data_IF_402334686898
#
_entry.id   IF_402334686898
#
_cell.length_a   1.000
_cell.length_b   1.000
_cell.length_c   1.000
_cell.angle_alpha   90.00
_cell.angle_beta   90.00
_cell.angle_gamma   90.00
#
_symmetry.space_group_name_H-M   'P 1'
#
loop_
_entity.id
_entity.type
_entity.pdbx_description
1 polymer ?
#
# COMPACT_ATOMS: atom_id res chain seq x y z
N UNK A 1 2.93 -24.38 -16.86
CA UNK A 1 1.93 -23.08 -17.64
C UNK A 1 3.29 -21.66 -17.16
N UNK A 2 3.54 -20.84 -17.45
CA UNK A 2 3.78 -19.83 -17.25
C UNK A 2 2.26 -18.89 -16.88
N UNK A 3 2.28 -17.56 -15.76
CA UNK A 3 1.44 -17.25 -15.39
C UNK A 3 1.76 -16.24 -15.00
N UNK A 4 1.33 -14.77 -15.70
CA UNK A 4 1.39 -13.45 -15.39
C UNK A 4 0.94 -12.93 -14.15
N UNK A 5 1.37 -11.86 -13.77
CA UNK A 5 0.85 -11.23 -12.82
C UNK A 5 1.31 -9.84 -13.08
N UNK A 6 0.29 -8.63 -13.37
CA UNK A 6 0.43 -7.08 -13.36
C UNK A 6 -0.20 -6.25 -12.41
N UNK A 7 0.06 -5.36 -11.61
CA UNK A 7 -0.64 -4.28 -11.27
C UNK A 7 -0.06 -2.83 -10.83
N UNK A 8 -1.16 -2.10 -11.07
CA UNK A 8 -0.50 -0.16 -11.11
C UNK A 8 -1.46 -0.33 -9.99
N UNK A 9 -0.98 1.24 -9.27
CA UNK A 9 -1.70 1.39 -7.89
C UNK A 9 -2.39 2.89 -8.29
N UNK A 10 -3.20 3.35 -9.73
CA UNK A 10 -4.12 4.39 -10.02
C UNK A 10 -4.18 4.15 -11.41
N UNK A 11 -5.69 4.26 -11.46
CA UNK A 11 -5.92 4.18 -13.02
C UNK A 11 -5.28 5.13 -14.11
N UNK A 12 -4.59 6.16 -13.41
CA UNK A 12 -3.65 6.54 -14.35
C UNK A 12 -2.56 6.33 -15.17
N UNK A 13 -1.96 4.92 -14.49
CA UNK A 13 -0.94 4.37 -15.41
C UNK A 13 -1.35 3.01 -16.44
N UNK A 14 -1.91 3.59 -17.02
CA UNK A 14 -2.11 3.16 -18.59
C UNK A 14 -1.05 2.05 -18.86
N UNK A 15 0.16 3.19 -19.21
CA UNK A 15 1.08 3.07 -19.87
C UNK A 15 2.09 1.99 -19.15
N UNK A 16 2.00 2.12 -17.47
CA UNK A 16 2.65 1.57 -16.86
C UNK A 16 2.09 0.01 -16.61
N UNK A 17 0.61 -0.47 -17.41
CA UNK A 17 0.16 -1.16 -17.32
C UNK A 17 0.70 -2.09 -18.57
N UNK A 18 -0.10 -1.52 -19.73
CA UNK A 18 0.65 -1.58 -20.74
C UNK A 18 2.22 -2.46 -20.58
N UNK A 19 3.28 -1.57 -20.62
CA UNK A 19 4.53 -2.07 -20.11
C UNK A 19 4.74 -3.54 -19.46
N UNK A 20 3.99 -3.60 -18.56
CA UNK A 20 4.05 -4.85 -17.57
C UNK A 20 3.48 -5.86 -18.33
N UNK A 21 2.24 -6.11 -19.54
CA UNK A 21 1.76 -6.96 -19.57
C UNK A 21 2.85 -7.41 -21.25
N UNK A 22 3.71 -6.63 -21.94
CA UNK A 22 4.59 -6.38 -22.58
C UNK A 22 5.54 -7.52 -22.39
N UNK A 23 6.31 -7.32 -20.92
CA UNK A 23 7.51 -7.76 -20.59
C UNK A 23 6.70 -9.64 -20.30
N UNK A 24 5.38 -9.76 -19.84
CA UNK A 24 5.31 -10.91 -19.47
C UNK A 24 4.88 -11.43 -20.17
N UNK A 25 4.18 -11.12 -21.51
CA UNK A 25 4.24 -11.71 -22.94
C UNK A 25 5.23 -12.39 -23.52
N UNK A 26 6.09 -11.44 -23.29
CA UNK A 26 7.82 -11.62 -24.36
C UNK A 26 8.53 -12.75 -23.00
N UNK A 27 7.77 -12.85 -21.92
CA UNK A 27 8.78 -13.72 -20.90
C UNK A 27 8.02 -15.11 -20.91
N UNK A 28 6.38 -15.16 -21.88
CA UNK A 28 5.96 -16.72 -22.61
C UNK A 28 4.72 -16.50 -21.60
N UNK A 29 4.08 -15.98 -20.90
CA UNK A 29 3.19 -16.00 -20.12
C UNK A 29 1.71 -16.20 -21.00
N UNK A 30 1.59 -17.35 -20.90
CA UNK A 30 0.23 -17.87 -21.43
C UNK A 30 -0.82 -17.43 -20.85
N UNK A 31 -1.48 -16.63 -19.38
CA UNK A 31 -2.09 -16.26 -19.12
C UNK A 31 -1.81 -14.88 -17.98
N UNK A 32 -2.26 -13.88 -18.12
CA UNK A 32 -1.87 -12.70 -17.75
C UNK A 32 -3.02 -11.75 -16.68
N UNK A 33 -3.20 -12.01 -15.48
CA UNK A 33 -3.95 -11.62 -14.63
C UNK A 33 -3.65 -9.95 -13.97
N UNK A 34 -4.49 -8.90 -14.18
CA UNK A 34 -4.10 -7.66 -14.24
C UNK A 34 -5.16 -6.58 -13.08
N UNK A 35 -4.42 -6.49 -12.44
CA UNK A 35 -5.35 -5.25 -11.37
C UNK A 35 -4.83 -3.93 -11.23
N UNK A 36 -5.97 -3.16 -10.92
CA UNK A 36 -5.86 -1.39 -10.52
C UNK A 36 -6.12 -1.30 -9.40
N UNK A 37 -4.86 -1.48 -8.49
CA UNK A 37 -5.61 -1.62 -7.07
C UNK A 37 -3.93 -1.10 -6.38
N UNK A 38 -4.21 0.18 -5.37
CA UNK A 38 -3.46 0.21 -4.36
C UNK A 38 -3.09 -0.44 -3.76
N UNK A 39 -1.03 -1.22 -2.97
CA UNK A 39 -0.75 -1.91 -2.23
C UNK A 39 -1.15 -2.24 -0.98
N UNK A 40 -1.65 -0.85 -0.35
CA UNK A 40 -2.35 -0.58 0.90
C UNK A 40 -3.59 -1.55 1.22
N UNK A 41 -4.60 -1.85 -0.23
CA UNK A 41 -5.47 -2.44 0.09
C UNK A 41 -5.58 -3.62 0.04
N UNK A 42 -4.74 -4.69 0.71
CA UNK A 42 -4.68 -5.68 0.88
C UNK A 42 -6.10 -6.91 0.01
N UNK A 43 -6.98 -6.38 1.45
CA UNK A 43 -7.90 -7.18 0.78
C UNK A 43 -8.87 -6.73 -0.78
N UNK A 44 -8.42 -6.44 -1.43
CA UNK A 44 -8.94 -5.73 -2.68
C UNK A 44 -8.51 -6.51 -3.82
N UNK A 45 -7.02 -7.25 -3.32
CA UNK A 45 -6.21 -8.12 -4.78
C UNK A 45 -6.51 -9.34 -5.23
N UNK A 46 -8.09 -9.05 -5.84
CA UNK A 46 -9.06 -10.04 -6.20
C UNK A 46 -7.84 -11.15 -6.82
N UNK A 47 -7.59 -10.35 -8.36
CA UNK A 47 -6.85 -11.21 -9.17
C UNK A 47 -5.70 -11.57 -8.66
N UNK A 48 -4.51 -11.17 -7.99
CA UNK A 48 -3.74 -12.06 -7.21
C UNK A 48 -4.30 -13.15 -6.57
N UNK A 49 -5.35 -13.04 -5.89
CA UNK A 49 -5.86 -14.26 -5.15
C UNK A 49 -6.50 -15.02 -6.57
N UNK A 50 -6.94 -14.91 -7.46
CA UNK A 50 -7.07 -15.63 -8.74
C UNK A 50 -6.26 -16.29 -9.47
N UNK A 51 -4.76 -15.14 -9.58
CA UNK A 51 -3.93 -16.10 -10.13
C UNK A 51 -3.25 -17.00 -8.91
N UNK A 52 -3.24 -17.08 -7.57
CA UNK A 52 -2.52 -17.69 -6.58
C UNK A 52 -3.68 -19.20 -6.77
N UNK A 53 -4.93 -19.40 -7.05
CA UNK A 53 -6.21 -19.80 -7.16
C UNK A 53 -6.06 -20.41 -8.74
N UNK A 54 -5.38 -20.27 -9.43
CA UNK A 54 -5.33 -20.70 -11.00
C UNK A 54 -3.80 -21.43 -10.71
N UNK A 55 -2.66 -21.32 -10.65
CA UNK A 55 -1.77 -21.97 -10.86
C UNK A 55 -1.59 -23.06 -9.75
N UNK A 56 -0.82 -24.08 -10.51
CA UNK A 56 -1.22 -25.50 -10.49
C UNK A 56 0.65 -25.91 -10.29
N UNK A 57 0.70 -27.61 -9.91
CA UNK A 57 1.95 -28.11 -9.66
C UNK A 57 2.56 -27.84 -11.13
N UNK A 58 4.10 -27.21 -11.00
CA UNK A 58 4.67 -27.34 -11.86
C UNK A 58 4.57 -26.05 -12.79
N UNK A 59 3.77 -25.02 -12.36
CA UNK A 59 3.70 -23.36 -12.67
C UNK A 59 4.70 -22.78 -12.50
N UNK A 60 4.92 -21.29 -12.97
CA UNK A 60 5.44 -20.68 -12.44
C UNK A 60 4.57 -19.11 -12.40
N UNK A 61 4.42 -18.78 -11.24
CA UNK A 61 3.62 -17.54 -11.36
C UNK A 61 4.83 -16.59 -11.57
N UNK A 62 4.80 -15.52 -12.75
CA UNK A 62 5.49 -14.33 -13.61
C UNK A 62 5.20 -13.27 -13.34
N UNK A 63 6.07 -11.40 -12.21
CA UNK A 63 6.17 -11.15 -11.99
C UNK A 63 6.89 -9.60 -12.31
N UNK A 64 6.82 -8.72 -12.96
CA UNK A 64 7.64 -7.79 -13.81
C UNK A 64 9.16 -7.18 -12.47
N UNK A 65 8.35 -6.90 -11.36
CA UNK A 65 9.11 -6.36 -10.50
C UNK A 65 8.28 -6.95 -8.69
N UNK A 66 9.40 -7.20 -7.87
CA UNK A 66 9.01 -7.52 -6.35
C UNK A 66 7.87 -6.57 -6.17
N UNK A 67 7.64 -5.26 -5.89
CA UNK A 67 6.61 -4.04 -5.40
C UNK A 67 5.65 -4.14 -5.95
N UNK A 68 5.32 -4.65 -7.42
CA UNK A 68 4.36 -5.19 -8.10
C UNK A 68 3.67 -6.09 -7.43
N UNK A 69 3.89 -7.59 -6.73
CA UNK A 69 3.74 -8.81 -6.03
C UNK A 69 3.57 -8.02 -4.76
N UNK A 70 4.20 -7.53 -3.70
CA UNK A 70 4.34 -7.72 -2.18
C UNK A 70 4.67 -6.14 -1.63
N UNK A 71 4.29 -6.01 -0.50
CA UNK A 71 4.10 -4.84 0.14
C UNK A 71 5.66 -4.57 1.57
N UNK A 72 5.21 -5.93 1.69
CA UNK A 72 6.31 -5.86 2.88
C UNK A 72 7.32 -7.34 2.54
N UNK A 73 8.36 -7.87 2.99
CA UNK A 73 8.71 -8.92 3.05
C UNK A 73 8.01 -9.90 4.11
N UNK A 74 7.46 -10.19 5.19
CA UNK A 74 6.60 -10.42 5.76
C UNK A 74 5.59 -11.17 4.65
N UNK A 75 4.71 -10.10 4.00
CA UNK A 75 3.60 -10.25 2.77
C UNK A 75 4.39 -11.42 1.68
N UNK A 76 5.68 -11.32 1.38
CA UNK A 76 6.86 -11.48 0.27
C UNK A 76 6.35 -13.21 0.56
N UNK A 77 6.55 -13.51 2.17
CA UNK A 77 7.44 -15.14 2.56
C UNK A 77 5.79 -15.57 2.67
N UNK A 78 4.37 -14.96 2.73
CA UNK A 78 3.53 -15.39 3.11
C UNK A 78 2.98 -15.84 1.59
N UNK A 79 3.32 -15.25 0.42
CA UNK A 79 2.84 -16.11 -0.74
C UNK A 79 3.58 -16.23 -1.43
N UNK A 80 5.03 -16.42 -0.78
CA UNK A 80 5.87 -17.86 -1.12
C UNK A 80 5.29 -18.96 -1.07
N UNK A 81 5.38 -18.96 0.78
CA UNK A 81 4.56 -19.89 1.08
C UNK A 81 3.29 -20.85 0.05
N UNK A 82 2.36 -19.82 -0.23
CA UNK A 82 0.75 -20.26 -0.75
C UNK A 82 1.61 -20.80 -2.06
N UNK A 83 2.96 -20.29 -2.91
CA UNK A 83 2.80 -20.64 -3.84
C UNK A 83 4.02 -21.69 -4.37
N UNK A 84 4.56 -22.22 -3.11
CA UNK A 84 5.44 -23.79 -2.45
C UNK A 84 4.25 -24.67 -2.35
N UNK A 85 3.27 -23.96 -1.80
CA UNK A 85 2.06 -25.47 -1.09
C UNK A 85 1.81 -26.05 -2.05
N UNK A 86 1.36 -25.45 -3.47
CA UNK A 86 0.89 -25.84 -4.29
C UNK A 86 1.91 -26.70 -5.55
N UNK A 87 3.18 -26.79 -4.84
CA UNK A 87 4.57 -26.72 -5.80
C UNK A 87 4.71 -26.36 -7.34
N UNK A 88 4.51 -24.57 -6.78
CA UNK A 88 4.57 -23.89 -8.05
C UNK A 88 5.89 -22.79 -7.73
N UNK A 89 6.14 -21.95 -8.73
CA UNK A 89 7.64 -21.16 -8.80
C UNK A 89 6.91 -19.62 -9.04
N UNK A 90 8.30 -18.98 -8.72
CA UNK A 90 7.96 -17.33 -8.61
C UNK A 90 9.04 -17.29 -9.36
N UNK A 91 8.62 -16.33 -10.21
CA UNK A 91 9.74 -15.42 -10.64
C UNK A 91 9.51 -14.28 -11.07
N UNK A 92 10.65 -13.39 -10.65
CA UNK A 92 10.82 -11.97 -11.00
C UNK A 92 11.76 -11.31 -12.13
N UNK A 93 11.10 -10.98 -13.04
CA UNK A 93 12.16 -10.76 -14.00
C UNK A 93 13.00 -9.60 -14.16
N UNK A 94 12.45 -8.39 -13.55
CA UNK A 94 13.62 -7.67 -12.78
C UNK A 94 14.78 -7.28 -12.21
N UNK A 95 14.60 -8.86 -11.69
CA UNK A 95 15.98 -9.17 -10.57
C UNK A 95 16.50 -11.01 -11.09
N UNK A 96 16.22 -11.39 -12.58
CA UNK A 96 16.25 -12.31 -12.69
C UNK A 96 15.90 -13.89 -11.86
N UNK A 97 15.18 -13.85 -10.58
CA UNK A 97 14.76 -14.57 -9.38
C UNK A 97 13.65 -15.65 -10.35
N UNK A 98 14.20 -16.88 -9.64
CA UNK A 98 13.54 -17.82 -10.29
C UNK A 98 13.44 -18.64 -8.75
N UNK A 99 12.32 -19.35 -8.14
CA UNK A 99 12.21 -19.72 -7.10
C UNK A 99 12.22 -21.15 -7.27
N UNK A 100 11.66 -21.45 -8.75
CA UNK A 100 12.23 -23.01 -9.08
C UNK A 100 13.57 -24.12 -8.96
N UNK A 101 14.55 -22.82 -8.60
CA UNK A 101 15.79 -23.47 -8.39
C UNK A 101 16.18 -22.88 -6.76
N UNK A 102 17.03 -23.85 -5.98
CA UNK A 102 17.51 -23.64 -4.90
C UNK A 102 18.16 -22.16 -4.77
N UNK A 103 19.04 -21.77 -5.08
CA UNK A 103 19.60 -20.84 -5.60
C UNK A 103 18.81 -19.25 -5.93
N UNK A 104 17.96 -19.50 -6.52
CA UNK A 104 16.81 -18.26 -6.55
C UNK A 104 15.73 -18.34 -5.23
N UNK A 105 15.46 -19.88 -4.52
CA UNK A 105 14.82 -19.42 -3.17
C UNK A 105 15.87 -18.92 -2.21
N UNK A 106 17.45 -18.91 -2.26
CA UNK A 106 17.96 -18.68 -1.59
C UNK A 106 17.86 -17.46 -1.77
N UNK A 107 18.23 -16.80 -2.37
CA UNK A 107 18.93 -15.24 -3.01
C UNK A 107 17.52 -13.98 -2.84
N UNK A 108 15.91 -14.94 -2.45
CA UNK A 108 14.63 -14.19 -2.79
C UNK A 108 14.85 -13.84 -1.17
N UNK A 109 14.88 -15.29 -0.39
CA UNK A 109 15.16 -14.76 1.40
C UNK A 109 15.85 -14.03 1.71
N UNK A 110 16.98 -13.96 1.44
CA UNK A 110 18.03 -13.02 1.80
C UNK A 110 17.71 -11.62 1.27
N UNK A 111 17.82 -11.56 0.06
CA UNK A 111 16.75 -9.98 -0.18
C UNK A 111 15.63 -9.80 1.22
N UNK A 112 14.64 -10.40 0.91
CA UNK A 112 13.89 -10.23 2.03
C UNK A 112 14.19 -9.90 3.08
N UNK A 113 15.17 -10.87 3.91
CA UNK A 113 15.72 -10.93 5.24
C UNK A 113 16.51 -9.50 5.34
N UNK A 114 17.37 -8.75 4.57
CA UNK A 114 17.85 -7.50 4.04
C UNK A 114 17.10 -6.36 4.11
N UNK A 115 15.76 -6.42 3.64
CA UNK A 115 14.55 -5.17 3.49
C UNK A 115 14.07 -4.77 4.70
N UNK A 116 13.84 -6.46 5.65
CA UNK A 116 13.52 -6.47 6.80
C UNK A 116 14.11 -5.73 8.09
N UNK A 117 15.48 -5.94 8.03
CA UNK A 117 16.31 -5.31 8.83
C UNK A 117 16.84 -4.00 8.38
N UNK A 118 16.50 -3.29 7.47
CA UNK A 118 16.83 -1.96 7.09
C UNK A 118 15.69 -1.82 7.71
N UNK A 119 14.69 -1.71 7.98
CA UNK A 119 13.06 -1.02 7.85
C UNK A 119 13.42 -1.62 9.31
N UNK A 120 13.43 -2.06 10.01
CA UNK A 120 13.65 -2.39 11.73
C UNK A 120 14.67 -1.13 11.86
N UNK A 121 15.90 -1.23 11.71
CA UNK A 121 16.53 0.43 11.96
C UNK A 121 16.16 1.99 11.57
N UNK A 122 15.80 1.82 10.36
CA UNK A 122 14.86 3.24 10.48
C UNK A 122 14.09 3.35 10.81
N UNK A 123 12.60 2.49 11.65
CA UNK A 123 11.74 2.39 12.58
C UNK A 123 12.30 2.87 13.85
N UNK A 124 13.79 1.88 14.14
CA UNK A 124 14.45 2.60 15.29
C UNK A 124 14.75 4.01 15.52
N UNK A 125 15.91 4.18 14.48
CA UNK A 125 15.77 5.71 14.34
C UNK A 125 15.07 6.77 14.34
N UNK A 126 13.88 6.60 13.77
CA UNK A 126 12.77 7.33 13.99
C UNK A 126 11.91 7.40 15.13
N UNK A 127 12.02 6.73 16.17
CA UNK A 127 11.40 6.34 17.25
C UNK A 127 11.90 7.06 18.12
N UNK A 128 13.63 6.72 17.85
CA UNK A 128 14.64 8.01 18.98
C UNK A 128 14.10 9.60 18.36
N UNK A 129 14.28 9.46 17.26
CA UNK A 129 14.25 11.12 16.82
C UNK A 129 12.68 11.75 17.38
N UNK A 130 11.77 10.81 17.55
CA UNK A 130 10.32 11.39 17.61
C UNK A 130 10.00 11.54 18.92
N UNK A 131 11.08 10.46 19.79
CA UNK A 131 11.07 11.13 21.30
C UNK A 131 12.35 12.27 21.90
N UNK A 132 13.01 12.62 21.11
CA UNK A 132 13.86 13.82 21.17
C UNK A 132 12.94 14.63 20.84
N UNK A 133 12.33 14.56 20.11
CA UNK A 133 11.25 16.04 19.31
C UNK A 133 10.05 16.33 20.12
N UNK A 134 9.83 14.73 21.07
CA UNK A 134 8.65 15.21 21.97
C UNK A 134 9.10 15.59 23.69
N UNK A 135 10.32 15.03 24.28
CA UNK A 135 11.22 15.80 25.07
C UNK A 135 11.66 17.26 24.70
N UNK A 136 12.00 17.42 23.77
CA UNK A 136 12.04 18.84 22.99
C UNK A 136 10.52 19.95 22.89
N UNK A 137 9.86 19.60 23.37
CA UNK A 137 8.21 20.02 23.48
C UNK A 137 7.99 20.17 21.52
N UNK A 138 8.57 20.01 20.77
CA UNK A 138 8.15 20.29 18.99
C UNK A 138 6.68 19.91 18.91
N UNK A 139 6.18 19.09 19.25
CA UNK A 139 4.84 18.18 18.81
C UNK A 139 3.76 19.24 19.73
N UNK A 140 3.17 19.90 18.40
CA UNK A 140 1.98 21.05 19.07
C UNK A 140 0.71 20.23 18.79
N UNK A 141 0.87 19.88 18.17
CA UNK A 141 -0.72 18.66 17.91
C UNK A 141 -1.04 18.88 16.54
N UNK A 142 -2.04 18.95 15.96
CA UNK A 142 -2.80 19.68 14.91
C UNK A 142 -2.97 21.16 15.20
N UNK A 143 -2.88 21.91 14.38
CA UNK A 143 -3.38 22.71 14.76
C UNK A 143 -5.05 23.42 14.65
N UNK A 144 -5.66 24.27 15.33
CA UNK A 144 -6.45 24.36 15.60
C UNK A 144 -7.55 25.21 15.39
N UNK A 145 -7.57 24.70 13.31
CA UNK A 145 -8.88 25.70 12.71
C UNK A 145 -9.66 26.10 12.79
N UNK A 146 -10.88 25.29 13.30
CA UNK A 146 -11.96 25.60 13.77
C UNK A 146 -12.16 26.79 15.30
N UNK A 147 -11.50 26.33 15.97
CA UNK A 147 -11.30 27.15 17.22
C UNK A 147 -11.28 28.75 17.21
N UNK A 148 -9.94 28.79 15.75
CA UNK A 148 -9.61 30.36 15.26
C UNK A 148 -10.87 31.14 14.89
N UNK A 149 -11.82 30.11 13.87
CA UNK A 149 -13.25 30.89 14.09
C UNK A 149 -14.22 30.97 14.92
N UNK A 150 -13.67 30.72 16.92
CA UNK A 150 -15.54 30.97 17.08
C UNK A 150 -16.59 31.70 17.11
N UNK A 151 -15.07 33.20 17.07
CA UNK A 151 -16.26 34.68 16.80
C UNK A 151 -17.21 34.38 16.26
N UNK A 152 -16.65 33.88 14.78
CA UNK A 152 -17.35 34.13 13.53
C UNK A 152 -18.57 33.25 13.85
N UNK A 153 -18.28 31.90 14.39
CA UNK A 153 -19.29 30.58 14.84
C UNK A 153 -20.55 31.75 15.65
N UNK A 154 -20.30 31.85 16.99
CA UNK A 154 -21.29 32.72 17.66
C UNK A 154 -21.68 34.03 17.27
N UNK A 155 -21.06 34.65 16.08
CA UNK A 155 -21.80 35.43 15.39
C UNK A 155 -23.23 35.40 14.32
N UNK A 156 -22.28 34.19 13.92
CA UNK A 156 -23.57 33.54 12.84
C UNK A 156 -24.57 32.68 13.45
N UNK A 157 -24.07 31.99 14.28
CA UNK A 157 -25.42 31.74 15.39
C UNK A 157 -26.22 32.35 16.24
N UNK A 158 -25.99 33.58 16.36
CA UNK A 158 -26.63 35.33 16.63
C UNK A 158 -27.44 35.54 15.87
N UNK A 159 -26.76 35.55 14.06
CA UNK A 159 -27.47 35.88 13.64
C UNK A 159 -29.38 34.64 12.96
N UNK A 160 -28.84 33.48 13.63
CA UNK A 160 -29.92 32.62 13.35
C UNK A 160 -29.49 31.39 12.68
N UNK A 161 -28.74 31.45 12.01
CA UNK A 161 -28.12 30.57 10.95
C UNK A 161 -28.06 29.03 11.34
N UNK A 162 -28.82 28.18 10.51
CA UNK A 162 -28.41 26.93 11.41
C UNK A 162 -27.30 26.18 10.98
N UNK A 163 -27.01 25.02 12.11
CA UNK A 163 -25.42 24.78 11.86
C UNK A 163 -24.93 24.19 11.26
N UNK A 164 -25.97 23.66 10.23
CA UNK A 164 -25.17 23.17 8.86
C UNK A 164 -24.56 24.02 8.09
N UNK A 165 -25.29 25.41 7.87
CA UNK A 165 -25.05 26.56 6.86
C UNK A 165 -23.60 27.00 7.45
N UNK A 166 -23.73 26.97 8.86
CA UNK A 166 -22.73 28.04 9.43
C UNK A 166 -21.36 26.67 9.31
N UNK A 167 -21.45 25.34 9.42
CA UNK A 167 -20.30 24.71 8.81
C UNK A 167 -19.87 24.95 7.39
N UNK A 168 -20.82 24.94 6.44
CA UNK A 168 -20.83 25.17 4.89
C UNK A 168 -20.14 26.23 4.48
N UNK A 169 -20.29 27.39 5.31
CA UNK A 169 -19.59 28.80 5.04
C UNK A 169 -18.64 29.17 6.04
N UNK A 170 -18.34 28.53 6.94
CA UNK A 170 -16.68 28.33 7.48
C UNK A 170 -15.90 27.46 6.93
N UNK A 171 -16.51 26.39 6.40
CA UNK A 171 -15.62 25.15 5.77
C UNK A 171 -14.94 24.73 6.52
N UNK A 172 -15.97 24.00 7.58
CA UNK A 172 -15.51 23.19 9.30
C UNK A 172 -16.62 21.84 9.24
N UNK A 173 -16.22 21.25 9.95
CA UNK A 173 -17.36 20.26 10.45
C UNK A 173 -18.38 20.36 10.91
N UNK A 174 -19.43 19.59 11.09
CA UNK A 174 -20.81 20.30 11.69
C UNK A 174 -20.47 19.61 13.25
N UNK A 175 -19.52 18.79 13.61
CA UNK A 175 -19.03 18.27 14.84
C UNK A 175 -17.98 19.76 15.89
N UNK A 176 -17.45 20.09 14.78
CA UNK A 176 -16.63 21.09 15.30
C UNK A 176 -17.41 22.10 15.68
N UNK A 177 -18.56 22.71 15.21
CA UNK A 177 -19.18 24.14 15.29
C UNK A 177 -20.44 23.55 16.56
N UNK A 178 -20.66 22.41 16.82
CA UNK A 178 -21.48 21.89 18.01
C UNK A 178 -20.17 21.92 19.47
N UNK A 179 -19.51 21.56 18.98
CA UNK A 179 -18.15 21.22 20.13
C UNK A 179 -17.68 22.83 20.17
N UNK A 180 -18.10 23.93 19.59
CA UNK A 180 -17.26 25.21 20.04
C UNK A 180 -18.31 25.99 20.35
N UNK A 181 -19.55 26.00 20.25
CA UNK A 181 -21.16 26.36 20.64
C UNK A 181 -21.01 25.70 21.96
N UNK A 182 -20.63 24.91 22.16
CA UNK A 182 -21.35 24.41 23.93
C UNK A 182 -19.62 24.79 24.94
N UNK A 183 -18.47 25.68 24.24
CA UNK A 183 -17.50 26.17 24.81
C UNK A 183 -18.02 27.76 25.37
#
# INVERSE_FOLDING_TARGET
>A
MLVGYARTSTLDQTAGLEAQQEELNKAGCEKVFIEQVSSVDVARREQLIEALDYIREGDTLIVTKLDRLARSVSHLLELLEQIESKKASLRILSMGVDTGTATGKLMLTILGSVAEFERSIMLERQREGIAKAKAAGKYKGRKPTARAKIDEIKALKSEGLPVIDIARKLNIGRASVYRLLKE
#
